data_IF_770025777429
#
_entry.id   IF_770025777429
#
_cell.length_a   1.000
_cell.length_b   1.000
_cell.length_c   1.000
_cell.angle_alpha   90.00
_cell.angle_beta   90.00
_cell.angle_gamma   90.00
#
_symmetry.space_group_name_H-M   'P 1'
#
loop_
_entity.id
_entity.type
_entity.pdbx_description
1 polymer ?
#
# COMPACT_ATOMS: atom_id res chain seq x y z
N UNK A 1 27.60 -15.36 -14.74
CA UNK A 1 26.59 -14.10 -14.33
C UNK A 1 26.65 -13.02 -15.04
N UNK A 2 25.91 -12.53 -15.49
CA UNK A 2 25.93 -11.02 -16.50
C UNK A 2 25.17 -10.22 -15.18
N UNK A 3 25.88 -9.13 -15.35
CA UNK A 3 25.75 -7.94 -14.47
C UNK A 3 24.94 -7.25 -15.24
N UNK A 4 23.56 -6.66 -14.66
CA UNK A 4 22.66 -5.71 -14.85
C UNK A 4 22.64 -4.70 -14.72
N UNK A 5 22.65 -3.32 -15.69
CA UNK A 5 23.12 -2.01 -14.98
C UNK A 5 21.91 -1.10 -15.17
N UNK A 6 21.17 -0.66 -14.33
CA UNK A 6 20.31 -0.04 -14.18
C UNK A 6 20.16 2.23 -13.52
N UNK A 7 19.69 2.37 -14.28
CA UNK A 7 20.01 4.15 -13.99
C UNK A 7 19.19 4.51 -12.42
N UNK A 8 18.53 3.55 -11.87
CA UNK A 8 17.82 4.04 -10.27
C UNK A 8 17.77 2.47 -9.81
N UNK A 9 17.81 2.16 -8.77
CA UNK A 9 17.46 0.93 -7.87
C UNK A 9 16.72 1.68 -6.23
N UNK A 10 15.27 1.05 -6.60
CA UNK A 10 14.42 1.15 -5.39
C UNK A 10 14.34 0.10 -4.87
N UNK A 11 15.11 0.35 -3.52
CA UNK A 11 14.67 -1.03 -2.44
C UNK A 11 13.46 -0.60 -1.55
N UNK A 12 12.44 -1.28 -1.62
CA UNK A 12 10.91 -1.60 -1.19
C UNK A 12 10.19 -0.71 -1.57
N UNK A 13 9.22 -1.45 -2.02
CA UNK A 13 7.85 -1.45 -3.03
C UNK A 13 6.71 -0.89 -1.99
N UNK A 14 6.88 -0.08 -0.93
CA UNK A 14 5.88 0.74 0.28
C UNK A 14 5.09 2.37 -1.06
N UNK A 15 4.96 2.42 -0.23
CA UNK A 15 3.36 4.04 -0.86
C UNK A 15 4.35 4.74 -1.90
N UNK A 16 5.93 5.22 -1.38
CA UNK A 16 6.41 6.31 -2.73
C UNK A 16 7.44 5.35 -3.59
N UNK A 17 7.47 3.75 -3.65
CA UNK A 17 8.33 2.50 -4.16
C UNK A 17 7.52 2.81 -5.83
N UNK A 18 6.35 2.49 -6.31
CA UNK A 18 5.81 2.56 -7.30
C UNK A 18 5.56 3.74 -8.31
N UNK A 19 4.90 4.89 -7.57
CA UNK A 19 5.15 6.16 -7.97
C UNK A 19 6.02 6.70 -8.70
N UNK A 20 7.16 6.70 -7.50
CA UNK A 20 8.68 7.29 -8.02
C UNK A 20 9.38 6.22 -8.97
N UNK A 21 9.14 4.71 -9.56
CA UNK A 21 8.89 3.97 -10.22
C UNK A 21 8.58 4.38 -11.56
N UNK A 22 7.18 4.69 -11.47
CA UNK A 22 6.48 4.89 -12.60
C UNK A 22 6.98 6.42 -13.18
N UNK A 23 7.58 7.32 -12.37
CA UNK A 23 8.20 8.80 -12.76
C UNK A 23 9.33 8.67 -13.84
N UNK A 24 10.34 7.88 -13.03
CA UNK A 24 11.78 7.45 -13.47
C UNK A 24 11.53 6.78 -14.90
N UNK A 25 10.77 5.52 -14.95
CA UNK A 25 9.96 5.17 -16.20
C UNK A 25 9.87 6.16 -16.76
N UNK A 26 9.16 7.17 -17.22
CA UNK A 26 8.44 7.75 -17.91
C UNK A 26 9.08 8.91 -18.07
N UNK A 27 10.68 9.17 -17.22
CA UNK A 27 11.90 9.79 -18.07
C UNK A 27 12.27 8.93 -18.69
N UNK A 28 12.30 7.97 -18.91
CA UNK A 28 13.29 7.42 -19.83
C UNK A 28 14.29 6.19 -19.18
N UNK A 29 14.54 6.12 -17.63
CA UNK A 29 14.85 5.72 -17.26
C UNK A 29 15.07 4.16 -16.91
N UNK A 30 15.93 3.50 -16.88
CA UNK A 30 15.65 2.01 -16.98
C UNK A 30 15.70 1.83 -15.05
N UNK A 31 14.63 1.29 -14.28
CA UNK A 31 14.70 0.92 -12.96
C UNK A 31 14.36 -0.37 -12.67
N UNK A 32 15.08 -0.69 -11.56
CA UNK A 32 14.83 -1.53 -10.38
C UNK A 32 14.14 -1.65 -9.46
N UNK A 33 13.02 -1.76 -9.37
CA UNK A 33 12.37 -2.57 -7.89
C UNK A 33 12.50 -3.58 -7.26
N UNK A 34 12.95 -3.22 -6.01
CA UNK A 34 13.23 -4.70 -4.94
C UNK A 34 12.04 -4.71 -3.99
N UNK A 35 11.49 -5.73 -4.03
CA UNK A 35 10.65 -6.03 -2.89
C UNK A 35 10.78 -7.21 -2.27
N UNK A 36 11.32 -7.21 -0.89
CA UNK A 36 10.98 -8.85 -0.41
C UNK A 36 9.94 -9.77 0.10
N UNK A 37 8.46 -9.33 -0.13
CA UNK A 37 7.54 -9.71 0.77
C UNK A 37 6.66 -9.40 0.17
N UNK A 38 5.96 -8.24 0.73
CA UNK A 38 4.04 -7.73 -0.02
C UNK A 38 4.20 -6.10 -0.73
N UNK A 39 4.08 -6.03 -2.06
CA UNK A 39 3.81 -5.04 -2.60
C UNK A 39 2.89 -4.04 -1.63
N UNK A 40 2.95 -3.23 -1.53
CA UNK A 40 2.28 -1.96 -1.16
C UNK A 40 2.92 -1.35 0.04
N UNK A 41 3.97 -2.16 0.54
CA UNK A 41 4.45 -1.85 1.86
C UNK A 41 3.32 -1.87 3.34
N UNK A 42 3.70 -0.98 4.52
CA UNK A 42 3.12 -0.88 5.38
C UNK A 42 1.50 -0.63 5.21
N UNK A 43 1.35 0.50 4.65
CA UNK A 43 -0.03 1.57 4.22
C UNK A 43 -0.84 0.47 3.98
N UNK A 44 -0.66 -0.81 2.85
CA UNK A 44 -1.57 -1.06 2.23
C UNK A 44 -1.68 -2.59 3.08
N UNK A 45 -0.73 -3.11 3.72
CA UNK A 45 -0.88 -4.60 3.92
C UNK A 45 -1.10 -4.27 5.58
N UNK A 46 -0.34 -3.89 6.50
CA UNK A 46 -0.46 -4.09 8.02
C UNK A 46 -0.43 -2.68 8.46
N UNK A 47 -1.09 -1.48 7.95
CA UNK A 47 -0.97 -0.05 8.20
C UNK A 47 -2.34 0.87 8.11
N UNK A 48 -2.65 1.39 7.62
CA UNK A 48 -3.55 2.97 7.23
C UNK A 48 -4.47 1.71 6.61
N UNK A 49 -4.45 0.94 5.59
CA UNK A 49 -5.86 0.71 4.71
C UNK A 49 -6.69 -0.69 6.30
N UNK A 50 -5.52 -1.78 6.44
CA UNK A 50 -6.38 -2.81 7.40
C UNK A 50 -6.89 -1.94 8.34
N UNK A 51 -6.43 -0.80 8.92
CA UNK A 51 -6.60 -0.26 10.16
C UNK A 51 -7.58 0.37 10.20
N UNK A 52 -8.10 1.14 8.94
CA UNK A 52 -9.27 2.01 8.43
C UNK A 52 -10.70 0.56 7.91
N UNK A 53 -10.16 -0.28 7.24
CA UNK A 53 -11.00 -1.43 7.23
C UNK A 53 -11.89 -2.20 8.72
N UNK A 54 -11.09 -2.10 9.38
CA UNK A 54 -11.46 -3.08 10.78
C UNK A 54 -12.31 -1.46 12.46
N UNK A 55 -11.93 -0.31 11.28
CA UNK A 55 -12.41 1.08 12.26
C UNK A 55 -13.60 1.27 11.76
N UNK A 56 -13.90 0.99 10.33
CA UNK A 56 -15.39 0.94 9.60
C UNK A 56 -16.36 -0.40 10.50
N UNK A 57 -15.84 -1.37 10.41
CA UNK A 57 -16.15 -2.94 10.64
C UNK A 57 -17.24 -2.83 12.25
N UNK A 58 -16.09 -1.88 12.92
CA UNK A 58 -15.94 -1.88 14.17
C UNK A 58 -17.57 -0.77 14.70
N UNK A 59 -17.61 0.41 13.65
CA UNK A 59 -18.63 1.12 13.72
C UNK A 59 -20.06 0.85 13.20
N UNK A 60 -19.84 0.08 12.05
CA UNK A 60 -21.05 -1.16 11.79
C UNK A 60 -21.59 -1.61 12.69
N UNK A 61 -20.80 -2.31 13.82
CA UNK A 61 -21.01 -3.44 14.77
C UNK A 61 -21.97 -2.50 15.63
N UNK A 62 -21.01 -1.43 16.42
CA UNK A 62 -21.52 -0.71 17.23
C UNK A 62 -22.90 0.44 16.63
N UNK A 63 -23.11 0.55 15.30
CA UNK A 63 -24.50 0.99 15.31
C UNK A 63 -25.58 0.14 15.14
N UNK A 64 -25.31 -1.35 14.79
CA UNK A 64 -26.42 -2.03 14.93
C UNK A 64 -26.79 -2.59 16.18
N UNK A 65 -25.44 -2.46 17.42
CA UNK A 65 -26.10 -2.91 18.86
C UNK A 65 -26.92 -1.19 19.25
N UNK A 66 -26.80 -0.03 18.89
CA UNK A 66 -27.53 0.81 18.75
C UNK A 66 -28.99 0.80 18.15
N UNK A 67 -28.86 -0.21 16.91
CA UNK A 67 -30.46 -0.25 16.15
C UNK A 67 -31.40 0.65 16.75
N UNK A 68 -32.23 -0.08 18.18
CA UNK A 68 -33.25 0.63 18.92
C UNK A 68 -33.46 1.84 19.42
N UNK A 69 -32.29 2.59 19.24
CA UNK A 69 -32.00 4.28 19.70
C UNK A 69 -32.59 4.95 18.08
N UNK A 70 -32.52 4.17 16.76
CA UNK A 70 -33.25 4.74 15.31
C UNK A 70 -34.44 4.22 15.60
N UNK A 71 -35.07 3.52 16.31
CA UNK A 71 -35.85 2.74 15.79
C UNK A 71 -35.68 1.43 15.12
N UNK A 72 -34.77 0.69 14.87
CA UNK A 72 -34.53 -0.20 13.96
C UNK A 72 -35.04 -1.46 14.56
#
# INVERSE_FOLDING_TARGET
MTTKTFDAIIIGAGQAGPPLAGRLTAAGMSVALIERKLVGGTCVNTGCMPTKTMVASAYAAHLARRAADYGV
#
